data_IF_164034763934
#
_entry.id   IF_164034763934
#
_cell.length_a   1.000
_cell.length_b   1.000
_cell.length_c   1.000
_cell.angle_alpha   90.00
_cell.angle_beta   90.00
_cell.angle_gamma   90.00
#
_symmetry.space_group_name_H-M   'P 1'
#
loop_
_entity.id
_entity.type
_entity.pdbx_description
1 polymer ?
#
# COMPACT_ATOMS: atom_id res chain seq x y z
N UNK A 1 0.52 -9.34 1.12
CA UNK A 1 2.03 -8.58 0.47
C UNK A 1 1.88 -7.30 0.58
N UNK A 2 3.11 -6.79 0.54
CA UNK A 2 3.06 -4.93 0.82
C UNK A 2 3.65 -5.33 -0.24
N UNK A 3 3.55 -3.95 -1.19
CA UNK A 3 4.39 -3.08 -2.44
C UNK A 3 4.20 -1.70 -2.56
N UNK A 4 5.11 -1.01 -2.34
CA UNK A 4 5.49 -0.22 -2.09
C UNK A 4 6.62 0.76 -3.28
N UNK A 5 6.27 1.82 -3.85
CA UNK A 5 7.16 2.44 -4.67
C UNK A 5 6.19 4.07 -5.09
N UNK A 6 7.08 4.93 -5.29
CA UNK A 6 7.38 6.42 -5.54
C UNK A 6 6.66 6.26 -6.76
N UNK A 7 5.35 7.01 -6.66
CA UNK A 7 4.12 7.37 -7.84
C UNK A 7 4.78 8.63 -8.42
N UNK A 8 5.18 9.36 -8.05
CA UNK A 8 5.64 10.36 -9.06
C UNK A 8 6.83 10.29 -9.70
N UNK A 9 7.74 9.30 -9.91
CA UNK A 9 8.31 9.25 -10.25
C UNK A 9 9.46 8.18 -9.48
N UNK A 10 10.63 7.27 -10.19
CA UNK A 10 11.63 6.75 -9.40
C UNK A 10 12.58 7.77 -8.26
N UNK A 11 12.67 8.88 -8.78
CA UNK A 11 13.56 9.24 -7.66
C UNK A 11 12.67 10.12 -6.61
N UNK A 12 11.09 10.24 -6.69
CA UNK A 12 10.27 11.32 -5.91
C UNK A 12 10.33 10.31 -4.53
N UNK A 13 10.38 11.30 -3.51
CA UNK A 13 9.64 10.79 -2.13
C UNK A 13 8.26 10.93 -2.09
N UNK A 14 7.56 9.98 -1.39
CA UNK A 14 6.21 10.16 -1.03
C UNK A 14 5.49 12.12 -0.34
N UNK A 15 4.73 12.71 -1.27
CA UNK A 15 4.29 14.07 -1.13
C UNK A 15 4.76 14.99 -2.15
N UNK A 16 5.89 14.18 -2.81
CA UNK A 16 6.54 15.12 -3.83
C UNK A 16 5.33 15.73 -5.22
N UNK A 17 4.46 14.52 -5.42
CA UNK A 17 3.41 14.96 -6.42
C UNK A 17 2.75 15.69 -5.84
N UNK A 18 1.05 16.06 -6.76
CA UNK A 18 -0.11 16.28 -6.12
C UNK A 18 -1.10 15.25 -5.61
N UNK A 19 -1.50 15.30 -4.35
CA UNK A 19 -1.67 14.22 -4.14
C UNK A 19 -2.72 13.28 -4.99
N UNK A 20 -3.59 13.59 -6.19
CA UNK A 20 -4.17 13.20 -6.71
C UNK A 20 -3.79 12.60 -8.25
N UNK A 21 -2.71 13.05 -8.15
CA UNK A 21 -1.57 12.54 -9.44
C UNK A 21 -0.65 11.30 -8.93
N UNK A 22 -0.57 11.55 -7.55
CA UNK A 22 -0.08 10.15 -6.79
C UNK A 22 -0.94 9.29 -6.98
N UNK A 23 -2.16 9.58 -6.76
CA UNK A 23 -3.22 8.27 -7.00
C UNK A 23 -3.51 7.86 -7.91
N UNK A 24 -3.45 8.64 -8.68
CA UNK A 24 -3.88 7.81 -10.35
C UNK A 24 -2.79 7.45 -11.12
N UNK A 25 -1.91 7.39 -10.93
CA UNK A 25 -0.27 7.30 -10.69
C UNK A 25 -0.43 5.63 -10.39
N UNK A 26 -0.39 5.81 -8.77
CA UNK A 26 -0.94 4.02 -8.71
C UNK A 26 -1.99 3.48 -9.23
N UNK A 27 -3.33 4.50 -9.33
CA UNK A 27 -3.87 2.93 -10.44
C UNK A 27 -3.31 2.60 -11.71
N UNK A 28 -2.80 3.60 -12.37
CA UNK A 28 -1.59 2.82 -13.38
C UNK A 28 -0.95 1.74 -12.96
N UNK A 29 -0.46 1.62 -12.26
CA UNK A 29 0.83 0.89 -12.02
C UNK A 29 -0.01 -0.75 -11.50
N UNK A 30 -0.91 -0.33 -10.83
CA UNK A 30 -1.78 -1.39 -10.08
C UNK A 30 -2.70 -2.37 -11.27
N UNK A 31 -2.92 -1.02 -12.22
CA UNK A 31 -3.40 -1.77 -13.65
C UNK A 31 -2.54 -3.15 -14.58
N UNK A 32 -1.25 -1.89 -14.46
CA UNK A 32 -0.49 -3.06 -15.39
C UNK A 32 0.29 -4.29 -14.55
N UNK A 33 0.34 -3.93 -13.50
CA UNK A 33 0.82 -4.97 -12.83
C UNK A 33 -0.62 -6.76 -13.11
N UNK A 34 -1.95 -5.89 -12.77
CA UNK A 34 -2.53 -7.17 -13.25
C UNK A 34 -2.53 -7.34 -14.69
N UNK A 35 -2.57 -7.11 -15.28
CA UNK A 35 -2.19 -6.81 -16.79
C UNK A 35 -0.72 -8.08 -17.22
N UNK A 36 -0.08 -7.92 -16.69
CA UNK A 36 1.31 -8.65 -16.19
C UNK A 36 1.33 -10.30 -15.86
N UNK A 37 0.80 -9.69 -14.26
CA UNK A 37 0.90 -10.73 -13.20
C UNK A 37 -0.30 -11.87 -12.33
N UNK A 38 -1.39 -11.25 -12.66
CA UNK A 38 -2.78 -11.80 -12.73
C UNK A 38 -3.17 -12.60 -14.21
N UNK A 39 -2.90 -13.89 -14.00
CA UNK A 39 -3.43 -15.10 -14.65
C UNK A 39 -4.56 -14.55 -15.33
N UNK A 40 -5.01 -14.89 -16.82
CA UNK A 40 -6.17 -14.68 -17.96
C UNK A 40 -7.63 -15.40 -17.20
N UNK A 41 -7.41 -16.62 -16.37
CA UNK A 41 -8.74 -17.13 -15.79
C UNK A 41 -8.94 -17.04 -14.21
N UNK A 42 -7.46 -15.94 -13.67
CA UNK A 42 -7.75 -15.50 -12.31
C UNK A 42 -8.29 -13.91 -12.26
N UNK A 43 -8.53 -13.05 -13.34
CA UNK A 43 -9.21 -11.84 -13.62
C UNK A 43 -10.23 -11.38 -13.13
N UNK A 44 -11.71 -12.83 -13.41
CA UNK A 44 -12.61 -12.18 -13.08
C UNK A 44 -12.46 -12.62 -11.18
N UNK A 45 -11.87 -12.91 -10.43
CA UNK A 45 -11.67 -13.72 -9.67
C UNK A 45 -10.64 -12.68 -8.20
N UNK A 46 -10.51 -11.86 -9.12
CA UNK A 46 -9.58 -10.58 -8.64
C UNK A 46 -10.43 -9.43 -8.37
N UNK A 47 -10.64 -8.99 -6.80
CA UNK A 47 -11.34 -7.79 -6.69
C UNK A 47 -10.03 -6.74 -6.04
N UNK A 48 -10.24 -5.25 -6.59
CA UNK A 48 -9.72 -3.97 -6.47
C UNK A 48 -10.32 -3.35 -5.45
N UNK A 49 -9.91 -3.10 -4.27
CA UNK A 49 -10.57 -2.38 -3.38
C UNK A 49 -9.71 -0.76 -3.34
N UNK A 50 -10.31 0.28 -3.62
CA UNK A 50 -9.88 1.59 -3.59
C UNK A 50 -10.44 1.90 -2.17
N UNK A 51 -10.06 3.25 -1.89
CA UNK A 51 -10.35 4.06 -0.74
C UNK A 51 -11.70 3.96 -0.13
N UNK A 52 -12.20 5.01 -1.53
CA UNK A 52 -13.57 5.31 -1.41
C UNK A 52 -14.54 4.83 -2.67
N UNK A 53 -15.58 5.38 -2.85
CA UNK A 53 -16.74 4.86 -3.80
C UNK A 53 -16.34 6.10 -5.18
N UNK A 54 -15.93 7.43 -5.19
CA UNK A 54 -15.68 7.54 -5.91
C UNK A 54 -14.63 7.79 -6.64
N UNK A 55 -13.73 7.18 -5.98
CA UNK A 55 -12.43 6.47 -6.58
C UNK A 55 -12.91 4.75 -7.65
N UNK A 56 -13.41 4.83 -7.16
CA UNK A 56 -13.86 3.57 -7.84
C UNK A 56 -14.84 3.46 -8.92
N UNK A 57 -15.51 5.27 -9.49
CA UNK A 57 -16.13 5.31 -10.21
C UNK A 57 -15.59 6.39 -11.56
N UNK A 58 -14.01 6.97 -10.76
CA UNK A 58 -13.13 7.52 -11.62
C UNK A 58 -11.91 6.57 -12.56
N UNK A 59 -11.63 5.51 -11.44
CA UNK A 59 -11.36 4.59 -11.94
C UNK A 59 -11.80 3.30 -13.48
N UNK A 60 -12.79 3.83 -13.07
CA UNK A 60 -13.60 2.76 -14.56
C UNK A 60 -13.49 3.68 -15.38
N UNK A 61 -13.51 4.99 -15.11
CA UNK A 61 -13.84 5.30 -16.59
C UNK A 61 -12.09 6.01 -17.05
N UNK A 62 -11.32 5.41 -16.42
CA UNK A 62 -9.86 6.07 -16.62
C UNK A 62 -8.91 4.69 -16.59
N UNK A 63 -8.27 4.37 -15.77
CA UNK A 63 -7.16 3.30 -15.91
C UNK A 63 -7.85 1.84 -16.02
N UNK A 64 -8.95 1.79 -15.64
CA UNK A 64 -9.72 -0.07 -15.55
C UNK A 64 -10.89 0.15 -16.66
N UNK A 65 -10.93 1.50 -17.68
CA UNK A 65 -11.92 1.07 -18.80
C UNK A 65 -11.51 0.16 -19.45
N UNK A 66 -12.78 -0.73 -19.97
CA UNK A 66 -12.67 -2.12 -20.17
C UNK A 66 -12.50 -3.06 -20.07
N UNK A 67 -11.97 -3.12 -18.01
CA UNK A 67 -11.47 -4.25 -17.30
C UNK A 67 -12.28 -4.56 -17.05
N UNK A 68 -12.28 -6.40 -17.19
CA UNK A 68 -13.18 -7.36 -16.49
C UNK A 68 -12.90 -7.73 -15.20
N UNK A 69 -11.85 -6.65 -14.34
CA UNK A 69 -11.82 -7.10 -13.03
C UNK A 69 -12.43 -6.01 -12.29
N UNK A 70 -12.75 -6.71 -11.30
CA UNK A 70 -13.96 -6.46 -9.97
C UNK A 70 -13.18 -5.29 -9.18
N UNK A 71 -14.37 -4.35 -9.28
CA UNK A 71 -13.59 -2.89 -8.43
C UNK A 71 -14.58 -2.49 -7.42
N UNK A 72 -14.09 -2.30 -6.40
CA UNK A 72 -15.03 -2.05 -5.09
C UNK A 72 -14.22 -0.92 -4.14
N UNK A 73 -15.02 -0.65 -3.33
CA UNK A 73 -13.99 0.17 -2.02
C UNK A 73 -14.52 -0.11 -0.48
N UNK A 74 -13.22 0.43 0.20
CA UNK A 74 -13.15 0.12 1.14
C UNK A 74 -14.02 0.92 2.72
N UNK A 75 -14.64 2.77 2.33
CA UNK A 75 -14.94 2.93 2.97
C UNK A 75 -16.33 3.63 1.76
N UNK A 76 -17.15 3.91 2.40
CA UNK A 76 -18.36 4.98 1.82
C UNK A 76 -18.17 6.34 2.90
N UNK A 77 -17.84 7.48 1.63
CA UNK A 77 -17.76 8.47 2.19
C UNK A 77 -19.23 8.89 2.27
N UNK A 78 -19.85 9.01 4.03
CA UNK A 78 -20.90 9.13 4.84
C UNK A 78 -20.47 10.60 4.57
N UNK A 79 -21.85 11.05 3.85
CA UNK A 79 -22.33 13.00 4.01
C UNK A 79 -23.09 12.89 5.04
N UNK A 80 -22.87 12.39 6.13
CA UNK A 80 -23.10 12.27 7.89
C UNK A 80 -22.11 12.55 8.49
N UNK A 81 -20.90 12.22 8.14
CA UNK A 81 -19.07 12.85 9.00
C UNK A 81 -19.08 14.00 9.55
N UNK A 82 -19.80 14.58 8.89
CA UNK A 82 -19.54 16.37 9.90
C UNK A 82 -21.13 15.84 10.94
N UNK A 83 -21.73 14.68 10.91
CA UNK A 83 -22.49 14.57 11.64
C UNK A 83 -22.66 13.22 12.86
N UNK A 84 -21.12 12.82 12.49
CA UNK A 84 -21.41 11.24 13.52
C UNK A 84 -21.57 10.57 13.10
N UNK A 85 -22.51 9.81 12.22
CA UNK A 85 -22.90 8.89 11.73
C UNK A 85 -22.37 8.29 10.87
N UNK A 86 -21.87 7.08 11.18
CA UNK A 86 -20.76 6.48 9.79
C UNK A 86 -21.83 5.72 9.69
N UNK A 87 -22.46 5.01 8.72
CA UNK A 87 -22.71 3.70 8.00
C UNK A 87 -21.83 2.45 7.77
N UNK A 88 -20.90 1.65 8.45
CA UNK A 88 -20.31 0.73 8.31
C UNK A 88 -20.61 0.17 7.33
N UNK A 89 -19.91 0.18 6.27
CA UNK A 89 -20.47 -1.48 5.30
C UNK A 89 -19.47 -2.30 5.47
N UNK A 90 -20.04 -3.70 5.77
CA UNK A 90 -19.06 -4.69 6.37
C UNK A 90 -18.40 -5.24 4.94
N UNK A 91 -17.03 -5.64 5.18
CA UNK A 91 -16.11 -6.17 4.46
C UNK A 91 -16.80 -7.70 3.34
N UNK A 92 -17.50 -8.31 4.67
CA UNK A 92 -18.34 -9.90 4.32
C UNK A 92 -19.28 -9.58 3.29
N UNK A 93 -20.15 -8.21 3.54
CA UNK A 93 -21.07 -7.91 1.98
C UNK A 93 -20.59 -7.54 1.06
N UNK A 94 -19.13 -7.31 0.85
CA UNK A 94 -18.75 -6.71 -0.60
C UNK A 94 -17.73 -8.26 -1.36
N UNK A 95 -17.28 -8.62 -0.52
CA UNK A 95 -16.38 -10.04 -0.62
C UNK A 95 -17.49 -11.38 -1.31
N UNK A 96 -17.08 -11.60 -2.03
CA UNK A 96 -18.21 -12.75 -2.92
C UNK A 96 -16.79 -14.33 -3.11
N UNK A 97 -17.77 -15.24 -2.46
CA UNK A 97 -16.97 -16.53 -2.64
C UNK A 97 -16.14 -17.38 -3.73
N UNK A 98 -16.19 -16.68 -4.67
CA UNK A 98 -15.49 -17.26 -5.95
C UNK A 98 -14.25 -16.11 -5.96
N UNK A 99 -14.39 -15.24 -5.37
CA UNK A 99 -12.77 -13.88 -5.01
C UNK A 99 -11.78 -14.69 -4.51
N UNK A 100 -10.62 -14.74 -5.44
CA UNK A 100 -9.52 -15.34 -4.73
C UNK A 100 -8.39 -14.46 -4.32
N UNK A 101 -8.11 -13.31 -5.18
CA UNK A 101 -7.15 -12.33 -5.02
C UNK A 101 -8.06 -10.60 -4.24
N UNK A 102 -7.83 -10.63 -3.59
CA UNK A 102 -7.69 -8.81 -2.98
C UNK A 102 -6.44 -8.14 -3.33
N UNK A 103 -6.83 -6.79 -4.38
CA UNK A 103 -5.90 -5.71 -4.12
C UNK A 103 -6.33 -4.44 -3.55
N UNK A 104 -5.76 -3.72 -2.61
CA UNK A 104 -5.97 -3.07 -2.49
C UNK A 104 -5.23 -1.83 -2.47
N UNK A 105 -5.28 -0.75 -3.07
CA UNK A 105 -5.17 0.43 -3.68
C UNK A 105 -5.30 1.46 -2.88
N UNK A 106 -3.81 1.83 -2.53
CA UNK A 106 -3.14 2.94 -1.29
C UNK A 106 -4.38 3.29 0.05
N UNK A 107 -4.47 2.80 0.87
CA UNK A 107 -5.27 2.72 2.01
C UNK A 107 -4.80 3.80 3.21
N UNK A 108 -4.34 5.39 2.59
CA UNK A 108 -3.54 6.21 2.98
C UNK A 108 -4.27 7.20 3.40
N UNK A 109 -5.55 7.25 3.08
CA UNK A 109 -5.69 8.70 2.82
C UNK A 109 -6.87 9.10 4.42
N UNK A 110 -7.86 7.99 4.69
CA UNK A 110 -7.82 8.22 6.33
C UNK A 110 -7.61 6.95 7.12
N UNK A 111 -7.18 6.88 8.28
CA UNK A 111 -6.84 5.89 9.25
C UNK A 111 -7.86 4.76 9.12
N UNK A 112 -9.21 4.58 8.96
CA UNK A 112 -10.29 4.13 8.96
C UNK A 112 -10.17 2.85 7.68
N UNK A 113 -9.46 3.54 6.64
CA UNK A 113 -9.21 2.44 5.44
C UNK A 113 -7.82 1.29 5.93
N UNK A 114 -7.11 1.51 6.57
CA UNK A 114 -6.23 0.50 7.11
C UNK A 114 -7.40 -0.36 7.55
N UNK A 115 -8.08 -0.01 8.98
CA UNK A 115 -8.98 -0.52 9.99
C UNK A 115 -9.70 -1.39 8.85
N UNK A 116 -10.09 -1.25 8.23
CA UNK A 116 -11.00 -2.17 6.83
C UNK A 116 -10.20 -2.91 6.24
N UNK A 117 -8.97 -2.71 6.23
CA UNK A 117 -8.15 -3.81 5.18
C UNK A 117 -7.79 -5.30 6.75
N UNK A 118 -7.61 -4.69 7.67
CA UNK A 118 -7.45 -5.81 8.73
C UNK A 118 -8.92 -6.51 8.74
N UNK A 119 -10.21 -5.74 8.64
CA UNK A 119 -11.46 -6.34 8.60
C UNK A 119 -11.19 -7.39 7.44
N UNK A 120 -11.14 -6.56 6.27
CA UNK A 120 -10.97 -7.64 5.13
C UNK A 120 -10.13 -8.75 5.30
N UNK A 121 -8.97 -8.86 5.68
CA UNK A 121 -8.17 -10.06 6.08
C UNK A 121 -8.52 -10.66 6.96
N UNK A 122 -9.56 -10.22 7.96
CA UNK A 122 -9.65 -11.20 9.03
C UNK A 122 -10.70 -11.91 8.57
N UNK A 123 -12.12 -11.54 7.72
CA UNK A 123 -12.95 -11.87 7.11
C UNK A 123 -13.08 -12.81 5.88
N UNK A 124 -12.00 -12.34 5.22
CA UNK A 124 -11.79 -13.13 4.09
C UNK A 124 -10.87 -13.69 3.17
N UNK A 125 -9.60 -13.79 3.85
CA UNK A 125 -7.96 -14.51 3.84
C UNK A 125 -7.99 -15.21 4.95
N UNK A 126 -7.81 -14.87 6.33
CA UNK A 126 -7.38 -15.58 6.89
C UNK A 126 -8.27 -17.15 7.17
N UNK A 127 -7.50 -18.03 7.36
CA UNK A 127 -8.22 -19.85 6.81
C UNK A 127 -8.75 -20.04 5.52
N UNK A 128 -8.00 -19.21 5.18
CA UNK A 128 -8.83 -19.13 3.13
C UNK A 128 -7.09 -19.97 2.26
N UNK A 129 -7.63 -19.77 1.32
CA UNK A 129 -6.02 -20.07 0.30
C UNK A 129 -6.07 -18.49 -0.74
N UNK A 130 -7.48 -17.62 -0.08
CA UNK A 130 -7.58 -16.11 -0.58
C UNK A 130 -5.96 -15.31 -0.25
N UNK A 131 -5.87 -14.78 -1.23
CA UNK A 131 -4.43 -13.52 -0.75
C UNK A 131 -4.85 -12.30 -0.82
N UNK A 132 -4.31 -11.58 -0.17
CA UNK A 132 -4.54 -9.91 0.02
C UNK A 132 -2.97 -9.24 -0.47
N UNK A 133 -3.02 -8.21 -1.19
CA UNK A 133 -1.86 -7.22 -1.45
C UNK A 133 -2.12 -6.25 -1.46
N UNK A 134 -1.93 -5.15 -0.99
CA UNK A 134 -1.50 -4.09 -0.42
C UNK A 134 -0.57 -3.11 -1.21
N UNK A 135 -0.88 -1.95 -2.37
CA UNK A 135 -0.45 -1.33 -3.02
C UNK A 135 -0.03 0.19 -2.58
N UNK A 136 1.10 0.61 -2.52
CA UNK A 136 1.14 2.05 -1.55
C UNK A 136 0.36 2.40 -0.41
N UNK A 137 0.55 1.59 0.63
CA UNK A 137 -0.11 2.05 1.79
C UNK A 137 0.49 2.83 2.90
N UNK A 138 1.84 3.27 2.85
CA UNK A 138 2.47 4.35 3.51
C UNK A 138 2.54 3.68 4.87
N UNK A 139 2.60 2.18 4.67
CA UNK A 139 2.63 1.53 6.04
C UNK A 139 3.30 1.89 7.35
N UNK A 140 4.93 2.53 6.27
CA UNK A 140 5.61 3.18 7.35
C UNK A 140 5.34 4.28 8.30
N UNK A 141 4.26 4.65 7.94
CA UNK A 141 3.33 6.39 8.53
C UNK A 141 3.17 5.62 9.91
N UNK A 142 2.44 4.33 9.74
CA UNK A 142 1.90 3.66 11.00
C UNK A 142 3.32 2.61 11.87
N UNK A 143 4.21 2.26 11.31
CA UNK A 143 4.88 1.40 11.96
C UNK A 143 6.05 2.65 12.75
N UNK A 144 6.34 3.68 12.27
CA UNK A 144 7.35 4.61 12.82
C UNK A 144 6.41 5.25 13.67
N UNK A 145 5.29 5.33 14.27
CA UNK A 145 4.32 6.11 15.79
C UNK A 145 4.05 7.51 15.04
N UNK A 146 3.98 7.63 13.60
CA UNK A 146 3.21 8.79 13.11
C UNK A 146 2.11 9.42 14.03
N UNK A 147 1.07 8.24 14.37
CA UNK A 147 -0.15 7.92 14.56
C UNK A 147 0.08 8.18 16.17
N UNK A 148 -0.12 8.82 17.29
CA UNK A 148 0.12 8.69 18.42
C UNK A 148 -0.99 7.11 19.26
N UNK A 149 -0.34 6.73 19.48
CA UNK A 149 -1.54 5.18 19.74
C UNK A 149 -2.04 5.54 20.96
N UNK A 150 -2.39 6.16 21.82
CA UNK A 150 -3.54 7.08 22.67
C UNK A 150 -4.39 7.42 22.33
N UNK A 151 -4.30 8.07 21.20
CA UNK A 151 -5.51 8.87 20.13
C UNK A 151 -5.47 7.65 19.15
N UNK A 152 -4.76 6.86 18.19
CA UNK A 152 -5.45 5.51 17.20
C UNK A 152 -5.51 4.23 17.97
N UNK A 153 -5.54 3.94 18.96
CA UNK A 153 -5.01 2.50 19.52
C UNK A 153 -5.74 1.52 18.28
N UNK A 154 -6.55 1.10 17.72
CA UNK A 154 -6.76 0.36 16.40
C UNK A 154 -5.89 0.76 15.55
N UNK A 155 -5.52 1.52 15.37
CA UNK A 155 -4.03 2.13 14.04
C UNK A 155 -3.35 1.18 14.73
N UNK A 156 -2.77 1.47 15.78
CA UNK A 156 -1.62 1.22 16.24
C UNK A 156 -1.21 -0.34 16.42
N UNK A 157 -2.83 -0.76 17.18
CA UNK A 157 -2.70 -1.95 17.07
C UNK A 157 -2.31 -3.20 15.69
N UNK A 158 -2.24 -2.48 14.51
CA UNK A 158 -1.74 -2.91 13.10
C UNK A 158 -0.45 -3.66 13.01
N UNK A 159 0.98 -2.84 13.97
CA UNK A 159 1.72 -3.23 13.96
C UNK A 159 1.94 -4.19 14.78
N UNK A 160 1.27 -5.26 15.55
CA UNK A 160 0.98 -6.56 15.98
C UNK A 160 0.23 -7.57 15.25
N UNK A 161 -0.71 -7.13 14.52
CA UNK A 161 -1.51 -7.94 13.64
C UNK A 161 -1.43 -8.41 12.53
N UNK A 162 -1.60 -7.61 11.58
CA UNK A 162 -1.89 -7.20 9.96
C UNK A 162 -0.46 -7.17 9.76
N UNK A 163 0.27 -6.19 10.02
CA UNK A 163 1.43 -6.05 9.60
C UNK A 163 2.63 -7.27 9.66
N UNK A 164 2.61 -7.92 10.64
CA UNK A 164 3.84 -9.20 11.15
C UNK A 164 3.33 -10.51 10.14
N UNK A 165 2.08 -10.34 9.38
CA UNK A 165 1.50 -11.71 8.50
C UNK A 165 1.62 -10.71 6.96
N UNK A 166 2.37 -9.53 6.63
CA UNK A 166 2.83 -9.21 4.96
C UNK A 166 4.31 -9.43 5.15
N UNK A 167 4.43 -9.96 3.59
CA UNK A 167 5.57 -10.03 3.30
C UNK A 167 5.84 -8.70 1.86
N UNK A 168 7.01 -8.01 2.50
CA UNK A 168 7.37 -6.78 1.65
C UNK A 168 8.00 -6.90 0.31
N UNK A 169 7.16 -7.18 -0.56
CA UNK A 169 7.82 -8.06 -1.71
C UNK A 169 8.62 -7.12 -2.86
N UNK A 170 7.82 -5.73 -2.79
CA UNK A 170 8.82 -4.44 -3.14
C UNK A 170 8.49 -3.67 -2.94
N UNK A 171 9.78 -2.76 -2.68
CA UNK A 171 9.97 -1.89 -1.93
C UNK A 171 10.77 -0.31 -2.15
N UNK A 172 10.54 0.71 -2.70
CA UNK A 172 11.52 1.71 -2.47
C UNK A 172 11.08 2.66 -1.87
N UNK A 173 11.90 3.43 -0.92
CA UNK A 173 11.74 4.44 -0.20
C UNK A 173 12.92 5.41 -0.28
N UNK A 174 12.51 6.51 -1.39
CA UNK A 174 13.76 7.46 -0.89
C UNK A 174 14.03 8.32 0.15
N UNK A 175 15.33 8.65 0.16
CA UNK A 175 15.51 10.12 1.43
C UNK A 175 16.40 11.46 0.69
N UNK A 176 15.77 12.40 1.18
CA UNK A 176 15.91 13.33 -0.04
C UNK A 176 17.15 14.06 1.01
N UNK A 177 18.32 15.18 0.64
CA UNK A 177 19.25 15.88 1.30
C UNK A 177 21.08 15.24 0.70
N UNK A 178 22.25 16.07 1.57
CA UNK A 178 23.43 15.89 0.77
C UNK A 178 23.39 14.57 1.31
N UNK A 179 23.01 13.44 1.87
CA UNK A 179 23.66 12.00 1.94
C UNK A 179 22.36 11.12 1.83
N UNK A 180 21.26 11.54 0.94
CA UNK A 180 20.19 10.83 0.47
C UNK A 180 20.87 9.72 -0.20
N UNK A 181 19.43 8.75 -0.51
CA UNK A 181 19.85 7.38 -0.46
C UNK A 181 18.43 6.26 -0.84
N UNK A 182 18.20 5.74 -0.75
CA UNK A 182 17.30 5.18 -1.28
C UNK A 182 17.27 3.27 -0.69
N UNK A 183 16.02 3.36 0.15
CA UNK A 183 15.94 1.94 1.24
C UNK A 183 14.91 1.12 -0.04
N UNK A 184 15.49 -0.34 -0.73
CA UNK A 184 15.07 -1.06 -1.65
C UNK A 184 14.80 -2.71 -1.48
N UNK A 185 13.60 -2.87 -1.76
CA UNK A 185 13.64 -4.54 -1.78
C UNK A 185 13.04 -5.18 -2.83
N UNK A 186 13.88 -6.15 -3.64
CA UNK A 186 13.28 -6.76 -4.19
C UNK A 186 13.37 -8.38 -3.85
N UNK A 187 12.04 -9.12 -3.48
CA UNK A 187 11.93 -10.42 -2.90
C UNK A 187 12.15 -11.23 -3.89
N UNK A 188 12.84 -11.93 -3.33
CA UNK A 188 13.49 -13.10 -1.80
C UNK A 188 15.05 -12.30 -1.62
N UNK A 189 15.00 -11.29 -2.34
CA UNK A 189 16.75 -10.12 -2.32
C UNK A 189 16.45 -9.55 -0.64
N UNK A 190 17.55 -9.51 0.04
CA UNK A 190 17.36 -8.62 1.33
C UNK A 190 17.63 -7.02 1.02
N UNK A 191 16.79 -6.61 2.00
CA UNK A 191 17.14 -5.17 1.62
C UNK A 191 18.07 -4.19 1.84
N UNK A 192 18.71 -3.50 0.86
CA UNK A 192 19.30 -2.43 0.57
C UNK A 192 19.22 -1.39 1.23
N UNK A 193 20.11 -0.44 1.56
CA UNK A 193 20.12 0.74 1.04
C UNK A 193 21.17 1.15 0.06
N UNK A 194 20.62 1.51 -0.96
CA UNK A 194 21.89 2.33 -1.96
C UNK A 194 21.51 3.84 -2.17
N UNK A 195 22.87 4.55 -3.22
CA UNK A 195 23.13 5.53 -2.79
C UNK A 195 23.11 5.61 -4.26
N UNK A 196 22.85 7.03 -5.19
CA UNK A 196 22.84 6.87 -6.47
C UNK A 196 24.67 7.76 -6.42
N UNK A 197 25.35 7.68 -7.29
CA UNK A 197 26.52 8.20 -7.88
C UNK A 197 26.83 8.58 -9.09
N UNK A 198 26.48 9.40 -10.16
CA UNK A 198 26.41 9.61 -11.22
C UNK A 198 25.17 9.30 -11.68
N UNK A 199 25.45 8.12 -12.59
CA UNK A 199 24.16 7.08 -13.50
C UNK A 199 24.38 5.86 -12.90
N UNK A 200 25.22 5.67 -11.88
CA UNK A 200 24.85 3.81 -11.12
C UNK A 200 24.68 4.00 -9.56
N UNK A 201 23.92 3.05 -9.42
CA UNK A 201 23.59 3.03 -8.07
C UNK A 201 24.68 2.27 -7.23
N UNK A 202 25.30 2.31 -5.69
CA UNK A 202 26.31 1.50 -4.95
C UNK A 202 24.92 1.09 -3.93
N UNK A 203 25.82 0.11 -3.36
CA UNK A 203 25.28 -0.30 -2.31
C UNK A 203 26.00 -0.21 -0.74
N UNK A 204 25.21 0.51 0.27
CA UNK A 204 25.82 1.10 1.62
C UNK A 204 25.34 -0.09 2.12
N UNK A 205 24.39 0.24 2.02
CA UNK A 205 24.18 -1.72 3.45
C UNK A 205 23.15 -2.56 2.70
N UNK A 206 23.52 -3.70 3.02
CA UNK A 206 22.17 -4.66 3.34
C UNK A 206 22.23 -5.75 4.50
N UNK A 207 20.54 -6.15 4.62
CA UNK A 207 19.71 -6.71 6.00
C UNK A 207 19.01 -7.51 5.38
N UNK A 208 18.69 -8.93 6.37
CA UNK A 208 17.55 -9.65 6.16
C UNK A 208 16.23 -8.67 6.23
N UNK A 209 15.89 -8.37 7.91
CA UNK A 209 15.14 -7.45 8.19
C UNK A 209 14.97 -6.09 7.65
N UNK A 210 13.55 -5.47 7.48
CA UNK A 210 13.16 -4.63 7.21
C UNK A 210 13.86 -3.45 7.92
N UNK A 211 15.20 -2.59 7.74
CA UNK A 211 15.22 -1.43 8.83
C UNK A 211 14.59 -0.58 8.94
N UNK A 212 14.18 0.35 9.76
CA UNK A 212 13.44 1.40 10.33
C UNK A 212 13.83 2.42 9.39
N UNK A 213 13.04 3.68 9.11
CA UNK A 213 13.06 4.42 8.50
C UNK A 213 13.95 5.66 9.00
N UNK A 214 14.10 5.66 10.26
CA UNK A 214 14.77 6.29 11.31
C UNK A 214 16.19 5.70 11.48
N UNK A 215 16.19 4.58 11.47
CA UNK A 215 17.89 4.30 11.33
C UNK A 215 18.32 4.20 10.25
N UNK A 216 17.93 4.18 8.66
CA UNK A 216 18.57 4.75 7.77
C UNK A 216 18.80 5.86 7.57
N UNK A 217 17.90 6.76 7.86
CA UNK A 217 18.41 8.26 7.98
C UNK A 217 19.35 8.71 9.09
N UNK A 218 19.41 7.84 10.16
CA UNK A 218 19.89 8.88 11.39
C UNK A 218 21.82 7.99 11.56
N UNK A 219 21.27 6.56 10.64
CA UNK A 219 22.69 5.74 11.22
C UNK A 219 22.99 5.45 10.18
N UNK A 220 22.95 4.51 9.06
CA UNK A 220 23.14 3.96 8.00
C UNK A 220 23.25 5.46 6.71
N UNK A 221 22.89 6.48 6.50
CA UNK A 221 22.83 6.89 5.03
C UNK A 221 24.03 8.05 6.00
N UNK A 222 24.02 8.72 6.95
CA UNK A 222 25.07 9.11 7.39
C UNK A 222 26.93 8.51 7.76
N UNK A 223 26.70 7.36 7.93
CA UNK A 223 28.03 7.12 8.17
C UNK A 223 28.52 6.18 6.92
N UNK A 224 28.09 5.99 6.28
CA UNK A 224 28.47 6.17 4.88
C UNK A 224 28.99 7.00 3.69
#
# INVERSE_FOLDING_TARGET
MEIEFPTSGLGSVPGDGEGGIEMTGSMQLIREFCDQLVEPEKITRTRIFFPEANEVKFARKSAFEGASLKLDYLTKPSFFEDFGFVEKVKMTDRVKPEDELFLVAYPYFNVNEMIVVEELYKDAVVNTDRKLIIFNGELDRIRSGYYPSFFYPKLAALTKTLFPKMETVYYIHNFKGMKGGTLFRCYPGPWKVLRRLGNRYVTLHQQETMPSLKEVALNILPSA
#
